data_IF_663298488474
#
_entry.id   IF_663298488474
#
_cell.length_a   1.000
_cell.length_b   1.000
_cell.length_c   1.000
_cell.angle_alpha   90.00
_cell.angle_beta   90.00
_cell.angle_gamma   90.00
#
_symmetry.space_group_name_H-M   'P 1'
#
loop_
_entity.id
_entity.type
_entity.pdbx_description
1 polymer ?
#
# COMPACT_ATOMS: atom_id res chain seq x y z
N UNK A 1 3.81 -24.07 -63.86
CA UNK A 1 2.71 -22.96 -62.99
C UNK A 1 3.07 -23.89 -61.79
N UNK A 2 3.85 -23.08 -60.75
CA UNK A 2 4.00 -23.89 -59.35
C UNK A 2 3.85 -23.03 -58.35
N UNK A 3 2.95 -23.54 -57.87
CA UNK A 3 2.01 -22.75 -56.65
C UNK A 3 2.76 -23.44 -55.28
N UNK A 4 3.39 -21.93 -54.64
CA UNK A 4 3.87 -21.95 -53.43
C UNK A 4 3.16 -21.94 -52.35
N UNK A 5 2.87 -22.85 -51.38
CA UNK A 5 2.20 -23.02 -50.14
C UNK A 5 2.57 -22.24 -49.32
N UNK A 6 2.60 -21.00 -48.68
CA UNK A 6 2.64 -20.25 -47.44
C UNK A 6 2.30 -21.07 -45.97
N UNK A 7 2.89 -21.87 -45.68
CA UNK A 7 2.52 -22.29 -44.17
C UNK A 7 2.63 -20.80 -42.64
N UNK A 8 1.57 -20.98 -42.63
CA UNK A 8 1.94 -19.70 -41.64
C UNK A 8 1.52 -20.48 -40.58
N UNK A 9 2.95 -20.09 -39.07
CA UNK A 9 3.18 -20.50 -38.21
C UNK A 9 2.57 -20.04 -37.02
N UNK A 10 1.41 -20.19 -36.43
CA UNK A 10 0.75 -19.63 -35.60
C UNK A 10 1.26 -19.89 -34.12
N UNK A 11 2.39 -19.40 -33.58
CA UNK A 11 2.69 -19.07 -32.35
C UNK A 11 1.76 -18.80 -31.23
N UNK A 12 0.95 -19.75 -31.04
CA UNK A 12 0.75 -19.53 -29.24
C UNK A 12 1.64 -19.56 -27.89
N UNK A 13 1.18 -18.00 -27.76
CA UNK A 13 1.73 -17.76 -26.51
C UNK A 13 1.15 -18.65 -25.43
N UNK A 14 1.40 -19.47 -24.89
CA UNK A 14 0.64 -19.89 -23.58
C UNK A 14 1.21 -18.83 -22.43
N UNK A 15 0.62 -18.13 -22.14
CA UNK A 15 0.83 -17.08 -21.12
C UNK A 15 0.41 -17.93 -19.66
N UNK A 16 1.96 -18.52 -18.89
CA UNK A 16 1.92 -19.26 -17.98
C UNK A 16 0.89 -18.47 -17.02
N UNK A 17 -0.18 -19.01 -16.16
CA UNK A 17 -0.51 -18.15 -15.37
C UNK A 17 0.57 -18.18 -14.49
N UNK A 18 0.88 -17.75 -13.59
CA UNK A 18 1.75 -17.42 -12.41
C UNK A 18 0.93 -18.11 -11.27
N UNK A 19 0.90 -18.70 -10.56
CA UNK A 19 0.06 -19.10 -9.52
C UNK A 19 0.29 -18.07 -8.64
N UNK A 20 -0.97 -17.48 -7.65
CA UNK A 20 -1.01 -16.12 -7.35
C UNK A 20 -0.22 -16.89 -5.74
N UNK A 21 0.88 -15.98 -5.38
CA UNK A 21 1.53 -16.15 -4.16
C UNK A 21 0.08 -16.16 -3.03
N UNK A 22 0.56 -17.46 -1.90
CA UNK A 22 -0.51 -17.71 -1.01
C UNK A 22 -0.01 -15.86 -0.27
N UNK A 23 -1.40 -16.10 0.29
CA UNK A 23 -1.68 -14.89 1.69
C UNK A 23 -1.71 -15.93 2.89
N UNK A 24 -1.33 -14.58 3.92
CA UNK A 24 -1.31 -15.21 5.34
C UNK A 24 -2.44 -16.12 5.75
N UNK A 25 -3.26 -15.65 4.98
CA UNK A 25 -5.07 -16.91 5.76
C UNK A 25 -4.97 -18.07 5.09
N UNK A 26 -4.37 -18.11 3.29
CA UNK A 26 -3.93 -19.49 3.03
C UNK A 26 -2.42 -20.70 3.99
N UNK A 27 -1.88 -19.63 4.14
CA UNK A 27 -0.80 -20.37 5.50
C UNK A 27 -1.45 -20.75 6.68
N UNK A 28 -2.47 -20.18 6.84
CA UNK A 28 -3.49 -20.21 8.64
C UNK A 28 -2.81 -19.55 9.19
N UNK A 29 -2.74 -17.92 9.12
CA UNK A 29 -2.70 -17.66 10.09
C UNK A 29 -4.01 -16.36 10.19
N UNK A 30 -4.33 -16.50 11.62
CA UNK A 30 -5.93 -16.85 12.18
C UNK A 30 -5.93 -14.90 12.47
N UNK A 31 -6.62 -14.63 11.30
CA UNK A 31 -7.46 -13.40 11.49
C UNK A 31 -8.78 -12.98 12.13
N UNK A 32 -9.13 -11.98 12.60
CA UNK A 32 -10.50 -11.48 12.94
C UNK A 32 -11.37 -10.64 11.89
N UNK A 33 -12.45 -10.62 11.52
CA UNK A 33 -13.34 -9.90 11.04
C UNK A 33 -13.53 -10.38 9.66
N UNK A 34 -14.57 -10.71 8.48
CA UNK A 34 -14.91 -11.23 7.76
C UNK A 34 -14.44 -9.81 6.58
N UNK A 35 -13.93 -10.55 5.48
CA UNK A 35 -13.39 -9.88 4.58
C UNK A 35 -14.03 -9.38 3.39
N UNK A 36 -14.18 -8.72 2.01
CA UNK A 36 -14.33 -8.56 0.98
C UNK A 36 -13.60 -9.76 -0.03
N UNK A 37 -14.51 -9.79 -0.74
CA UNK A 37 -14.39 -10.94 -1.81
C UNK A 37 -12.86 -11.29 -2.55
N UNK A 38 -12.13 -9.96 -2.43
CA UNK A 38 -11.17 -10.08 -2.59
C UNK A 38 -9.85 -9.82 -1.34
N UNK A 39 -10.79 -9.68 -0.45
CA UNK A 39 -9.45 -9.22 1.35
C UNK A 39 -8.84 -8.06 0.61
N UNK A 40 -8.84 -7.16 -0.73
CA UNK A 40 -7.89 -6.19 -0.84
C UNK A 40 -8.66 -4.69 -0.65
N UNK A 41 -7.88 -3.48 -0.29
CA UNK A 41 -8.47 -1.91 -0.70
C UNK A 41 -9.58 -1.70 -2.09
N UNK A 42 -8.96 -2.20 -3.14
CA UNK A 42 -9.86 -2.27 -4.11
C UNK A 42 -11.54 -3.02 -3.64
N UNK A 43 -12.19 -3.73 -2.94
CA UNK A 43 -13.03 -4.22 -2.15
C UNK A 43 -13.66 -3.08 -2.01
N UNK A 44 -13.43 -1.61 -1.75
CA UNK A 44 -13.85 -0.75 -1.53
C UNK A 44 -14.64 -0.29 -3.02
N UNK A 45 -15.53 0.29 -3.09
CA UNK A 45 -16.26 0.32 -4.59
C UNK A 45 -15.69 2.12 -5.12
N UNK A 46 -15.50 1.66 -6.31
CA UNK A 46 -14.40 2.85 -7.23
C UNK A 46 -13.36 2.85 -7.05
N UNK A 47 -12.68 2.54 -5.43
CA UNK A 47 -11.26 1.95 -5.43
C UNK A 47 -10.37 1.52 -6.51
N UNK A 48 -9.43 1.66 -7.71
CA UNK A 48 -8.72 1.13 -8.21
C UNK A 48 -7.00 1.01 -7.86
N UNK A 49 -6.24 0.35 -8.41
CA UNK A 49 -5.21 0.14 -7.95
C UNK A 49 -4.00 0.12 -9.33
N UNK A 50 -3.07 0.74 -9.71
CA UNK A 50 -2.22 0.26 -10.44
C UNK A 50 -0.64 0.42 -10.01
N UNK A 51 0.32 -0.26 -10.83
CA UNK A 51 1.75 -0.60 -10.27
C UNK A 51 2.78 -0.88 -11.45
N UNK A 52 3.89 -0.08 -11.13
CA UNK A 52 4.92 0.00 -12.31
C UNK A 52 6.38 -1.08 -11.21
N UNK A 53 7.05 -1.92 -11.52
CA UNK A 53 7.96 -2.53 -10.99
C UNK A 53 9.22 -2.71 -11.30
N UNK A 54 10.22 -1.80 -10.92
CA UNK A 54 11.47 -2.21 -11.42
C UNK A 54 12.52 -2.67 -11.05
N UNK A 55 12.67 -3.65 -11.99
CA UNK A 55 13.92 -5.10 -11.16
C UNK A 55 14.55 -5.18 -12.56
N UNK A 56 16.01 -4.14 -12.22
CA UNK A 56 17.09 -4.31 -13.26
C UNK A 56 18.61 -4.59 -12.33
N UNK A 57 19.51 -5.21 -13.32
CA UNK A 57 21.04 -5.37 -12.65
C UNK A 57 21.17 -3.95 -13.86
N UNK A 58 22.24 -3.21 -13.44
CA UNK A 58 23.28 -2.42 -14.38
C UNK A 58 24.45 -2.99 -14.55
N UNK A 59 25.11 -2.75 -16.07
CA UNK A 59 26.25 -2.93 -16.13
C UNK A 59 27.38 -2.41 -15.46
N UNK A 60 27.10 -1.12 -14.48
CA UNK A 60 27.55 -0.74 -13.34
C UNK A 60 27.45 -1.63 -12.23
N UNK A 61 26.74 -2.38 -12.16
CA UNK A 61 26.62 -3.54 -11.00
C UNK A 61 26.29 -2.98 -9.87
N UNK A 62 25.35 -1.94 -10.37
CA UNK A 62 24.41 -1.12 -9.34
C UNK A 62 23.08 -1.53 -9.96
N UNK A 63 22.21 -2.21 -8.31
CA UNK A 63 20.79 -2.59 -8.72
C UNK A 63 19.74 -1.69 -8.40
N UNK A 64 18.79 -1.85 -9.37
CA UNK A 64 17.46 -1.12 -9.46
C UNK A 64 16.31 -1.53 -8.47
N UNK A 65 15.91 -1.47 -7.94
CA UNK A 65 14.84 -2.15 -6.83
C UNK A 65 13.88 -0.80 -6.71
N UNK A 66 12.90 -0.60 -6.87
CA UNK A 66 11.93 0.41 -6.80
C UNK A 66 10.87 0.24 -8.21
N UNK A 67 9.50 1.14 -7.48
CA UNK A 67 8.17 1.15 -8.06
C UNK A 67 7.62 2.62 -8.29
N UNK A 68 6.47 2.65 -8.63
CA UNK A 68 5.89 3.28 -8.35
C UNK A 68 4.35 2.29 -8.00
N UNK A 69 3.20 2.82 -6.84
CA UNK A 69 1.83 2.27 -6.51
C UNK A 69 1.00 3.47 -7.05
N UNK A 70 -0.27 3.70 -7.46
CA UNK A 70 -1.13 4.28 -7.85
C UNK A 70 -1.97 4.16 -6.77
N UNK A 71 -3.08 4.44 -6.12
CA UNK A 71 -4.11 4.55 -5.49
C UNK A 71 -5.28 5.72 -5.70
N UNK A 72 -6.25 4.94 -6.76
CA UNK A 72 -7.16 6.14 -7.22
C UNK A 72 -8.34 5.78 -6.44
N UNK A 73 -8.94 6.95 -6.22
CA UNK A 73 -10.04 6.39 -4.97
C UNK A 73 -11.50 6.50 -5.79
N UNK A 74 -11.65 6.89 -6.91
CA UNK A 74 -12.57 7.25 -7.86
C UNK A 74 -12.02 6.81 -9.29
N UNK A 75 -11.32 5.57 -9.20
CA UNK A 75 -10.79 5.45 -10.52
C UNK A 75 -10.41 5.80 -11.87
N UNK A 76 -10.99 6.01 -12.66
CA UNK A 76 -10.53 6.98 -14.08
C UNK A 76 -11.19 8.25 -13.65
N UNK A 77 -12.48 8.75 -12.86
CA UNK A 77 -12.93 9.88 -12.36
C UNK A 77 -11.65 9.86 -11.51
N UNK A 78 -11.07 9.85 -10.66
CA UNK A 78 -9.85 10.34 -9.50
C UNK A 78 -9.34 11.42 -9.69
N UNK A 79 -9.04 12.76 -10.77
CA UNK A 79 -8.41 13.41 -11.56
C UNK A 79 -9.22 14.74 -11.28
N UNK A 80 -11.32 14.26 -11.58
CA UNK A 80 -12.10 15.09 -11.65
C UNK A 80 -12.78 14.86 -10.70
N UNK A 81 -12.79 14.18 -9.69
CA UNK A 81 -13.71 13.81 -8.41
C UNK A 81 -13.00 13.79 -7.18
N UNK A 82 -12.80 14.67 -6.28
CA UNK A 82 -12.25 14.71 -4.92
C UNK A 82 -13.38 13.77 -4.09
N UNK A 83 -12.49 13.32 -3.06
CA UNK A 83 -13.01 12.65 -1.89
C UNK A 83 -12.63 13.13 -0.54
N UNK A 84 -13.55 13.27 0.55
CA UNK A 84 -13.02 13.30 1.96
C UNK A 84 -11.97 12.80 2.34
N UNK A 85 -10.91 13.33 2.55
CA UNK A 85 -9.63 12.81 3.24
C UNK A 85 -9.05 13.69 4.46
N UNK A 86 -8.49 12.33 5.21
CA UNK A 86 -7.35 13.05 5.97
C UNK A 86 -6.52 12.03 6.13
N UNK A 87 -5.14 12.75 6.66
CA UNK A 87 -4.29 12.37 7.03
C UNK A 87 -3.23 12.16 8.74
N UNK A 88 -2.36 11.92 9.13
CA UNK A 88 -1.86 11.60 10.38
C UNK A 88 -0.59 11.08 9.90
N UNK A 89 0.56 11.86 11.19
CA UNK A 89 1.68 10.85 10.97
C UNK A 89 1.43 10.50 12.46
N UNK A 90 2.49 9.84 12.82
CA UNK A 90 2.34 8.58 14.30
C UNK A 90 3.61 9.27 14.57
N UNK A 91 4.75 9.09 13.54
CA UNK A 91 6.09 9.61 13.45
C UNK A 91 6.34 10.10 11.96
N UNK A 92 6.98 11.18 12.11
CA UNK A 92 7.38 12.43 10.19
C UNK A 92 8.65 12.01 9.95
N UNK A 93 9.43 11.07 10.25
CA UNK A 93 11.07 10.65 9.69
C UNK A 93 10.50 10.59 8.19
N UNK A 94 9.49 11.25 7.46
CA UNK A 94 9.42 10.69 6.04
C UNK A 94 8.40 11.52 5.48
N UNK A 95 8.07 11.31 4.42
CA UNK A 95 7.62 12.42 3.61
C UNK A 95 6.18 11.67 2.78
N UNK A 96 4.91 13.15 3.07
CA UNK A 96 3.99 12.78 1.88
C UNK A 96 2.93 14.46 1.32
N UNK A 97 3.37 14.64 0.28
CA UNK A 97 2.98 15.69 -0.24
C UNK A 97 1.21 16.26 -0.37
N UNK A 98 0.77 16.89 -0.33
CA UNK A 98 -0.28 18.00 -0.70
C UNK A 98 -1.33 17.79 0.55
N UNK A 99 -0.77 17.43 1.67
CA UNK A 99 -1.32 17.16 3.52
C UNK A 99 -1.87 18.71 3.47
N UNK A 100 -0.99 19.82 3.36
CA UNK A 100 -2.02 21.14 3.89
C UNK A 100 -2.91 21.26 3.19
N UNK A 101 -3.27 21.22 2.26
CA UNK A 101 -4.23 20.94 1.21
C UNK A 101 -5.64 20.08 1.89
N UNK A 102 -5.40 19.04 2.08
CA UNK A 102 -6.41 17.80 3.17
C UNK A 102 -6.36 18.30 4.46
N UNK A 103 -5.56 19.37 5.12
CA UNK A 103 -5.84 19.82 6.30
C UNK A 103 -7.05 20.64 6.34
N UNK A 104 -6.59 21.78 5.35
CA UNK A 104 -7.69 22.69 5.13
C UNK A 104 -9.00 22.71 4.31
N UNK A 105 -8.70 21.59 3.53
CA UNK A 105 -10.28 21.57 2.98
C UNK A 105 -11.02 20.34 2.95
N UNK A 106 -10.30 19.45 4.06
CA UNK A 106 -10.63 18.28 4.41
C UNK A 106 -10.69 17.27 2.90
N UNK A 107 -10.31 17.50 1.46
CA UNK A 107 -10.33 17.13 0.44
C UNK A 107 -9.38 16.37 -0.06
N UNK A 108 -9.25 15.41 -0.43
CA UNK A 108 -8.31 13.97 -1.18
C UNK A 108 -8.62 14.85 -2.72
N UNK A 109 -7.64 15.13 -3.76
CA UNK A 109 -7.99 15.06 -4.86
C UNK A 109 -6.80 14.52 -5.62
N UNK A 110 -7.33 14.01 -6.57
CA UNK A 110 -6.88 12.56 -7.61
C UNK A 110 -6.16 11.74 -6.88
N UNK A 111 -4.81 10.88 -7.70
CA UNK A 111 -4.63 9.51 -6.63
C UNK A 111 -3.43 9.93 -5.58
N UNK A 112 -3.52 8.80 -4.90
CA UNK A 112 -3.07 8.66 -3.79
C UNK A 112 -1.51 7.51 -4.52
N UNK A 113 -0.38 8.23 -4.82
CA UNK A 113 1.27 7.72 -5.10
C UNK A 113 2.04 7.13 -4.12
N UNK A 114 2.56 5.96 -3.97
CA UNK A 114 3.50 5.41 -3.41
C UNK A 114 4.82 5.22 -4.22
N UNK A 115 5.86 5.67 -3.23
CA UNK A 115 7.23 5.88 -3.86
C UNK A 115 7.91 5.39 -3.34
N UNK A 116 9.17 5.79 -3.24
CA UNK A 116 11.02 6.14 -2.43
C UNK A 116 11.37 7.26 -2.35
N UNK A 117 11.60 7.62 -1.33
CA UNK A 117 12.23 8.80 -0.80
C UNK A 117 12.91 9.42 -2.00
N UNK A 118 13.50 9.49 -2.85
CA UNK A 118 13.95 10.34 -3.68
C UNK A 118 13.66 10.27 -5.10
N UNK A 119 12.27 9.83 -5.10
CA UNK A 119 11.56 9.77 -6.24
C UNK A 119 10.45 10.95 -5.93
N UNK A 120 9.31 11.20 -4.92
CA UNK A 120 8.75 11.91 -4.46
C UNK A 120 8.84 13.35 -5.40
N UNK A 121 9.56 13.70 -5.80
CA UNK A 121 9.64 15.49 -6.91
C UNK A 121 9.18 14.58 -8.30
N UNK A 122 10.31 13.45 -8.73
CA UNK A 122 9.37 12.77 -9.97
C UNK A 122 7.83 13.09 -10.17
N UNK A 123 7.48 11.90 -9.30
CA UNK A 123 6.33 11.13 -9.17
C UNK A 123 5.03 12.57 -9.57
N UNK A 124 5.35 13.24 -8.05
CA UNK A 124 4.65 14.65 -7.84
C UNK A 124 4.33 15.44 -8.81
N UNK A 125 5.81 15.73 -9.68
CA UNK A 125 5.48 16.21 -11.19
C UNK A 125 4.48 15.57 -12.35
N UNK A 126 4.89 14.54 -12.24
CA UNK A 126 4.34 13.80 -13.06
C UNK A 126 3.10 13.33 -13.64
N UNK A 127 2.27 13.70 -12.01
CA UNK A 127 0.99 13.14 -11.65
C UNK A 127 0.30 14.58 -12.30
N UNK A 128 1.13 15.63 -12.03
CA UNK A 128 0.41 17.18 -13.11
C UNK A 128 0.64 17.54 -13.80
N UNK A 129 1.70 16.76 -14.82
CA UNK A 129 1.87 16.71 -16.38
C UNK A 129 0.36 16.06 -16.81
N UNK A 130 0.19 14.49 -16.13
CA UNK A 130 -0.99 13.90 -16.30
C UNK A 130 -2.01 14.48 -16.54
N UNK A 131 -2.11 15.33 -15.67
CA UNK A 131 -3.48 15.75 -15.66
C UNK A 131 -3.44 16.91 -16.78
N UNK A 132 -2.68 17.61 -17.02
CA UNK A 132 -2.34 18.74 -18.00
C UNK A 132 -2.61 17.63 -19.06
N UNK A 133 -2.33 17.10 -19.70
CA UNK A 133 -2.50 16.29 -20.78
C UNK A 133 -3.48 15.88 -20.88
N UNK A 134 -4.43 15.27 -20.22
CA UNK A 134 -6.05 15.30 -19.63
C UNK A 134 -6.66 16.02 -20.30
N UNK A 135 -6.14 17.39 -20.08
CA UNK A 135 -6.95 18.83 -21.14
C UNK A 135 -8.20 19.32 -19.80
N UNK A 136 -8.31 18.56 -19.20
CA UNK A 136 -9.07 19.18 -18.09
C UNK A 136 -8.73 21.10 -17.17
N UNK A 137 -8.95 21.49 -18.00
CA UNK A 137 -8.66 23.02 -17.40
C UNK A 137 -10.28 23.19 -16.58
N UNK A 138 -10.10 24.31 -15.84
CA UNK A 138 -11.11 24.76 -15.42
C UNK A 138 -12.16 26.14 -16.29
N UNK A 139 -12.86 26.61 -15.92
CA UNK A 139 -13.23 27.79 -16.89
C UNK A 139 -12.22 28.97 -16.94
N UNK A 140 -11.59 28.81 -16.53
CA UNK A 140 -10.73 30.19 -16.46
C UNK A 140 -9.10 29.98 -17.48
N UNK A 141 -9.27 28.85 -17.68
CA UNK A 141 -7.78 28.02 -18.32
C UNK A 141 -6.73 27.76 -17.38
N UNK A 142 -7.06 28.22 -16.45
CA UNK A 142 -5.90 28.22 -15.16
C UNK A 142 -6.24 26.62 -14.39
N UNK A 143 -5.61 25.96 -13.75
CA UNK A 143 -5.87 24.78 -12.28
C UNK A 143 -4.38 24.13 -12.22
N UNK A 144 -4.64 24.35 -10.54
CA UNK A 144 -3.60 23.40 -10.21
C UNK A 144 -3.66 22.32 -9.35
N UNK A 145 -2.59 21.51 -9.00
CA UNK A 145 -2.85 20.24 -8.62
C UNK A 145 -1.57 19.96 -7.02
N UNK A 146 -2.30 19.61 -5.86
CA UNK A 146 -1.14 19.53 -4.99
C UNK A 146 -1.32 17.79 -5.13
N UNK A 147 -0.56 17.17 -5.88
CA UNK A 147 -1.21 15.55 -5.84
C UNK A 147 -0.15 14.99 -4.38
N UNK A 148 -1.00 14.01 -4.04
CA UNK A 148 0.00 13.45 -2.78
C UNK A 148 0.97 11.72 -3.22
N UNK A 149 1.66 11.89 -2.68
CA UNK A 149 2.51 11.57 -2.83
C UNK A 149 3.47 10.66 -1.43
N UNK A 150 3.36 9.86 -1.26
CA UNK A 150 4.07 9.40 -0.16
C UNK A 150 5.40 8.39 -0.70
N UNK A 151 6.44 8.23 0.81
CA UNK A 151 7.40 7.42 0.41
C UNK A 151 7.75 6.48 1.34
N UNK A 152 8.67 5.21 1.43
CA UNK A 152 9.71 4.59 2.26
C UNK A 152 11.14 4.70 1.48
N UNK A 153 11.69 4.38 2.42
CA UNK A 153 13.30 4.21 1.91
C UNK A 153 13.53 2.81 1.52
N UNK A 154 14.32 2.86 0.39
CA UNK A 154 14.30 1.32 -0.53
C UNK A 154 16.02 1.18 -0.03
N UNK A 155 16.56 2.53 -0.08
CA UNK A 155 18.14 2.40 -0.50
C UNK A 155 18.93 1.28 0.18
N UNK A 156 18.54 0.44 0.93
CA UNK A 156 19.27 -1.03 1.21
C UNK A 156 19.50 -1.86 0.22
N UNK A 157 18.71 -1.76 -0.63
CA UNK A 157 18.44 -2.89 -2.09
C UNK A 157 18.20 -2.18 -3.02
N UNK A 158 18.09 -0.65 -3.25
CA UNK A 158 18.25 -0.22 -4.31
C UNK A 158 19.33 0.88 -4.69
N UNK A 159 19.43 1.51 -5.80
CA UNK A 159 19.95 2.75 -6.21
C UNK A 159 19.50 3.74 -6.19
N UNK A 160 19.30 4.08 -5.06
CA UNK A 160 18.19 5.50 -4.40
C UNK A 160 19.03 6.44 -5.47
N UNK A 161 20.26 6.78 -5.34
CA UNK A 161 21.01 7.65 -5.63
C UNK A 161 20.91 7.56 -7.53
N UNK A 162 20.55 6.89 -8.19
CA UNK A 162 19.91 6.72 -9.54
C UNK A 162 19.11 7.72 -9.92
N UNK A 163 17.98 7.89 -9.21
CA UNK A 163 16.92 8.78 -9.99
C UNK A 163 16.26 7.58 -10.56
N UNK A 164 16.20 6.36 -10.60
CA UNK A 164 15.85 5.52 -12.09
C UNK A 164 13.79 5.36 -11.60
N UNK A 165 13.26 6.04 -11.07
CA UNK A 165 11.67 6.44 -11.75
C UNK A 165 11.90 7.30 -12.59
N UNK A 166 10.74 7.25 -13.30
CA UNK A 166 10.76 8.10 -14.23
C UNK A 166 9.11 8.91 -14.35
N UNK A 167 9.03 9.67 -15.59
CA UNK A 167 7.29 10.13 -15.40
C UNK A 167 6.55 9.21 -16.41
N UNK A 168 6.95 8.32 -17.39
CA UNK A 168 6.69 7.50 -18.09
C UNK A 168 6.06 5.84 -17.02
N UNK A 169 6.90 5.90 -16.12
CA UNK A 169 6.30 5.13 -14.76
C UNK A 169 4.97 5.13 -13.96
N UNK A 170 4.70 6.53 -13.40
CA UNK A 170 3.70 6.95 -13.61
C UNK A 170 2.33 7.28 -14.28
N UNK A 171 2.70 7.86 -15.65
CA UNK A 171 2.04 7.06 -16.52
C UNK A 171 1.29 5.96 -16.79
N UNK A 172 2.28 4.97 -16.59
CA UNK A 172 1.81 3.66 -16.67
C UNK A 172 1.14 2.73 -15.11
N UNK A 173 0.95 3.47 -14.35
CA UNK A 173 0.81 3.08 -12.74
C UNK A 173 -0.50 3.24 -12.87
N UNK A 174 -0.61 4.61 -13.18
CA UNK A 174 -2.26 5.49 -13.33
C UNK A 174 -2.91 4.82 -14.66
N UNK A 175 -2.28 4.06 -15.66
CA UNK A 175 -2.73 3.29 -16.58
C UNK A 175 -3.40 1.99 -16.41
N UNK A 176 -2.45 1.52 -15.57
CA UNK A 176 -2.37 -0.04 -15.11
C UNK A 176 -3.71 -0.01 -13.92
N UNK A 177 -4.49 1.06 -13.68
CA UNK A 177 -5.17 0.98 -12.20
C UNK A 177 -6.51 -0.03 -12.69
N UNK A 178 -7.01 -1.03 -11.88
CA UNK A 178 -7.37 -1.47 -11.94
C UNK A 178 -8.29 -2.11 -10.48
N UNK A 179 -10.00 -2.35 -10.50
CA UNK A 179 -10.29 -2.79 -9.57
C UNK A 179 -10.67 -4.32 -9.08
N UNK A 180 -9.38 -5.13 -9.54
CA UNK A 180 -9.29 -6.41 -9.19
C UNK A 180 -8.40 -6.46 -7.80
N UNK A 181 -7.60 -7.62 -8.29
CA UNK A 181 -7.06 -8.42 -7.31
C UNK A 181 -5.50 -7.25 -7.37
N UNK A 182 -5.07 -7.04 -5.99
CA UNK A 182 -3.95 -6.49 -6.22
C UNK A 182 -2.83 -7.02 -6.00
N UNK A 183 -1.60 -6.35 -6.58
CA UNK A 183 -0.74 -7.58 -6.41
C UNK A 183 0.33 -7.04 -5.16
N UNK A 184 1.03 -7.85 -4.46
CA UNK A 184 1.52 -7.90 -3.27
C UNK A 184 2.88 -8.11 -2.83
N UNK A 185 3.91 -7.87 -1.94
CA UNK A 185 5.54 -7.57 -1.95
C UNK A 185 6.06 -7.12 -3.03
N UNK A 186 6.77 -7.84 -3.76
CA UNK A 186 7.97 -7.14 -4.20
C UNK A 186 7.44 -6.37 -5.47
N UNK A 187 6.82 -5.42 -5.01
CA UNK A 187 6.12 -4.78 -6.54
C UNK A 187 5.73 -3.11 -6.28
N UNK A 188 5.49 -2.73 -7.40
CA UNK A 188 5.09 -1.29 -7.47
C UNK A 188 6.22 -0.25 -6.51
N UNK A 189 5.88 1.32 -5.64
CA UNK A 189 6.66 1.07 -4.65
C UNK A 189 7.36 0.46 -3.77
N UNK A 190 6.64 -0.80 -3.57
CA UNK A 190 7.13 -1.64 -2.33
C UNK A 190 8.61 -2.79 -2.80
N UNK A 191 8.63 -2.49 -3.77
CA UNK A 191 9.87 -3.37 -4.54
C UNK A 191 11.16 -3.81 -3.59
N UNK A 192 11.57 -2.71 -3.70
CA UNK A 192 12.58 -2.63 -2.22
C UNK A 192 13.03 -2.81 -1.24
N UNK A 193 11.76 -2.90 -0.29
CA UNK A 193 11.07 -2.40 0.94
C UNK A 193 11.63 -3.70 1.91
N UNK A 194 11.90 -3.06 2.99
CA UNK A 194 12.23 -4.44 4.42
C UNK A 194 11.28 -4.41 5.41
N UNK A 195 10.88 -5.20 5.93
CA UNK A 195 9.79 -5.45 6.80
C UNK A 195 10.37 -5.83 8.12
N UNK A 196 10.41 -5.43 9.28
CA UNK A 196 11.16 -6.68 10.61
C UNK A 196 12.11 -7.51 9.84
N UNK A 197 13.64 -6.78 9.28
CA UNK A 197 14.11 -7.26 8.90
C UNK A 197 14.15 -8.64 7.77
N UNK A 198 12.98 -8.74 7.44
CA UNK A 198 12.38 -9.29 6.15
C UNK A 198 12.35 -8.91 4.84
N UNK A 199 12.46 -9.61 3.89
CA UNK A 199 11.67 -8.45 2.64
C UNK A 199 10.43 -8.77 2.84
N UNK A 200 10.06 -7.63 2.07
CA UNK A 200 8.77 -6.86 2.65
C UNK A 200 8.25 -6.04 1.41
N UNK A 201 7.09 -5.41 1.41
CA UNK A 201 6.75 -4.07 0.69
C UNK A 201 4.94 -4.10 0.37
N UNK A 202 4.19 -4.39 -0.75
CA UNK A 202 3.33 -3.75 -0.78
C UNK A 202 2.14 -4.78 -0.26
N UNK A 203 1.28 -4.63 0.68
CA UNK A 203 -0.01 -5.68 1.10
C UNK A 203 -1.09 -4.91 1.55
N UNK A 204 -1.90 -5.69 1.43
CA UNK A 204 -3.47 -5.41 1.24
C UNK A 204 -4.66 -5.78 2.34
N UNK A 205 -5.50 -5.68 2.85
CA UNK A 205 -6.57 -6.35 3.25
C UNK A 205 -7.91 -5.49 3.36
N UNK A 206 -8.91 -6.81 3.51
CA UNK A 206 -10.30 -5.42 3.95
C UNK A 206 -11.18 -6.10 4.80
N UNK A 207 -12.10 -5.42 5.67
CA UNK A 207 -12.91 -5.78 6.27
C UNK A 207 -14.59 -5.28 5.78
N UNK A 208 -15.65 -6.15 5.96
CA UNK A 208 -16.95 -5.81 5.74
C UNK A 208 -17.54 -5.81 6.97
N UNK A 209 -18.22 -4.14 7.49
CA UNK A 209 -18.55 -4.02 8.84
C UNK A 209 -20.33 -4.29 8.50
N UNK A 210 -20.67 -5.18 9.39
CA UNK A 210 -22.19 -5.67 9.08
C UNK A 210 -22.61 -4.36 10.16
N UNK A 211 -24.22 -3.74 9.72
CA UNK A 211 -24.47 -2.99 11.08
C UNK A 211 -25.46 -3.24 10.76
N UNK A 212 -25.25 -3.02 12.25
CA UNK A 212 -26.27 -2.62 13.67
C UNK A 212 -26.24 -1.17 13.54
N UNK A 213 -26.14 -0.17 12.68
CA UNK A 213 -26.06 0.78 12.65
C UNK A 213 -26.07 1.62 11.57
N UNK A 214 -26.86 1.31 10.84
CA UNK A 214 -27.53 1.73 9.46
C UNK A 214 -26.76 1.73 8.28
N UNK A 215 -26.12 0.56 8.19
CA UNK A 215 -25.44 0.59 6.30
C UNK A 215 -24.37 -0.75 6.61
N UNK A 216 -24.41 -1.85 5.37
CA UNK A 216 -23.02 -2.46 5.50
C UNK A 216 -21.97 -1.63 5.03
N UNK A 217 -20.82 -1.85 5.34
CA UNK A 217 -19.32 -0.80 4.90
C UNK A 217 -18.14 -1.42 4.60
N UNK A 218 -16.96 -1.02 3.49
CA UNK A 218 -16.46 -1.79 3.67
C UNK A 218 -15.21 -0.79 4.13
N UNK A 219 -13.94 -1.45 4.72
CA UNK A 219 -13.17 -0.45 5.03
C UNK A 219 -12.06 -1.60 4.11
N UNK A 220 -10.90 -1.11 3.26
CA UNK A 220 -10.12 -1.07 2.95
C UNK A 220 -8.66 -0.99 3.29
N UNK A 221 -7.67 -1.57 3.06
CA UNK A 221 -6.19 -1.19 3.66
C UNK A 221 -4.84 -1.28 2.34
N UNK A 222 -4.36 -0.63 2.12
CA UNK A 222 -3.06 -0.43 1.65
C UNK A 222 -1.74 -0.51 2.12
N UNK A 223 -1.15 -1.09 2.16
CA UNK A 223 0.30 -0.68 2.96
C UNK A 223 1.95 -0.95 2.14
N UNK A 224 2.31 0.68 2.24
CA UNK A 224 3.82 0.21 1.76
C UNK A 224 4.97 0.18 3.20
N UNK A 225 5.31 -1.38 3.83
CA UNK A 225 5.96 -1.17 4.89
C UNK A 225 7.47 -1.70 4.24
N UNK A 226 8.04 -0.77 5.07
CA UNK A 226 9.77 -0.83 5.11
C UNK A 226 10.17 -0.24 6.82
N UNK A 227 9.49 -1.28 7.84
CA UNK A 227 9.80 -0.31 8.68
C UNK A 227 9.60 -1.65 10.11
N UNK A 228 10.52 -1.44 11.12
CA UNK A 228 10.16 -2.46 12.30
C UNK A 228 11.59 -3.36 12.44
N UNK A 229 12.09 -3.46 13.84
CA UNK A 229 12.92 -5.01 14.34
C UNK A 229 12.20 -6.15 13.90
N UNK A 230 13.38 -6.85 14.06
CA UNK A 230 13.30 -8.77 13.84
C UNK A 230 12.76 -9.02 15.71
N UNK A 231 13.04 -8.76 16.49
CA UNK A 231 12.91 -9.48 17.86
C UNK A 231 11.46 -8.85 18.46
N UNK A 232 11.07 -7.51 18.13
CA UNK A 232 9.68 -7.48 18.20
C UNK A 232 8.32 -7.83 17.36
N UNK A 233 8.58 -8.25 16.41
CA UNK A 233 7.73 -8.77 15.24
C UNK A 233 6.62 -9.93 16.07
N UNK A 234 5.38 -9.58 15.88
CA UNK A 234 4.66 -10.31 16.16
C UNK A 234 3.51 -10.81 14.93
N UNK A 235 2.96 -11.83 14.99
CA UNK A 235 2.11 -12.21 13.65
C UNK A 235 0.76 -12.87 14.52
N UNK A 236 -0.70 -12.42 14.78
CA UNK A 236 -1.82 -13.20 15.32
C UNK A 236 -1.08 -12.95 16.55
N UNK A 237 -0.57 -12.24 17.42
CA UNK A 237 -0.37 -12.24 19.12
C UNK A 237 1.21 -12.90 19.07
N UNK A 238 1.67 -14.14 18.36
CA UNK A 238 3.03 -15.11 18.84
C UNK A 238 4.00 -14.02 18.65
N UNK A 239 5.27 -14.04 19.46
CA UNK A 239 6.44 -13.35 18.85
C UNK A 239 6.91 -14.05 17.94
N UNK A 240 6.78 -13.99 17.20
CA UNK A 240 7.45 -15.00 15.71
C UNK A 240 8.79 -14.24 15.48
N UNK A 241 9.32 -13.28 15.60
CA UNK A 241 10.33 -12.59 15.53
C UNK A 241 11.81 -13.29 16.67
N UNK A 242 11.03 -13.68 17.87
CA UNK A 242 11.76 -14.88 18.40
C UNK A 242 12.16 -15.69 18.19
N UNK A 243 11.65 -16.24 17.02
CA UNK A 243 11.67 -17.60 16.90
C UNK A 243 12.36 -18.11 15.42
N UNK A 244 11.98 -16.68 14.41
CA UNK A 244 12.78 -16.31 13.05
C UNK A 244 13.89 -15.46 12.59
N UNK A 245 15.04 -15.96 14.12
CA UNK A 245 15.91 -15.02 14.04
C UNK A 245 17.28 -15.24 12.62
N UNK A 246 17.47 -15.94 12.38
CA UNK A 246 17.95 -16.27 11.19
C UNK A 246 18.17 -15.27 9.78
N UNK A 247 19.15 -15.30 9.16
CA UNK A 247 19.26 -14.54 7.93
C UNK A 247 18.62 -13.22 7.97
N UNK A 248 19.22 -12.61 9.24
CA UNK A 248 18.98 -11.07 9.38
C UNK A 248 19.63 -10.25 8.72
N UNK A 249 19.17 -8.98 7.79
CA UNK A 249 19.59 -8.25 6.80
C UNK A 249 21.00 -7.37 7.98
N UNK A 250 20.66 -7.15 8.65
CA UNK A 250 21.67 -6.24 9.68
C UNK A 250 22.29 -6.76 10.38
N UNK A 251 22.90 -8.28 10.40
CA UNK A 251 23.13 -8.98 11.98
C UNK A 251 24.34 -9.10 12.10
N UNK A 252 25.64 -8.40 11.24
CA UNK A 252 26.25 -9.04 11.30
C UNK A 252 27.89 -7.59 12.35
N UNK A 253 27.77 -6.47 11.83
CA UNK A 253 28.64 -5.59 12.55
C UNK A 253 28.19 -4.36 13.25
N UNK A 254 26.77 -3.74 13.30
CA UNK A 254 26.03 -2.49 13.82
C UNK A 254 25.80 -2.91 15.05
N UNK A 255 25.78 -2.30 16.26
CA UNK A 255 25.17 -2.85 17.61
C UNK A 255 23.45 -1.71 17.10
N UNK A 256 22.37 -2.60 17.34
CA UNK A 256 21.43 -2.18 16.96
C UNK A 256 21.19 -1.04 17.34
N UNK A 257 20.97 -0.11 15.88
CA UNK A 257 20.65 1.52 15.95
C UNK A 257 19.40 1.26 15.95
N UNK A 258 17.80 1.71 16.58
CA UNK A 258 16.92 1.77 17.09
C UNK A 258 16.20 1.57 16.16
N UNK A 259 14.88 1.02 15.77
CA UNK A 259 13.94 1.21 14.76
C UNK A 259 14.20 2.34 13.79
N UNK A 260 14.42 2.01 12.40
CA UNK A 260 14.66 3.19 11.74
C UNK A 260 13.83 2.27 10.22
N UNK A 261 13.53 2.90 9.25
CA UNK A 261 12.59 2.94 8.40
C UNK A 261 11.17 3.53 7.84
N UNK A 262 10.19 3.04 7.59
CA UNK A 262 8.80 3.91 7.11
C UNK A 262 7.66 2.79 6.88
N UNK A 263 6.22 3.58 7.11
CA UNK A 263 5.64 2.72 6.54
C UNK A 263 4.46 3.66 6.41
N UNK A 264 4.07 3.37 5.12
CA UNK A 264 2.78 4.45 4.73
C UNK A 264 0.96 3.64 4.59
N UNK A 265 0.39 3.84 5.31
CA UNK A 265 -1.02 3.29 4.95
C UNK A 265 -2.02 3.87 4.94
N UNK A 266 -2.68 3.29 4.01
CA UNK A 266 -3.58 4.14 3.13
C UNK A 266 -4.87 3.35 3.60
N UNK A 267 -5.92 3.47 4.16
CA UNK A 267 -7.56 3.25 4.36
C UNK A 267 -8.34 3.78 3.52
N UNK A 268 -9.02 3.22 2.87
CA UNK A 268 -10.01 3.54 1.92
C UNK A 268 -11.83 3.19 2.61
N UNK A 269 -12.47 3.30 2.55
CA UNK A 269 -13.98 3.19 2.97
C UNK A 269 -15.31 3.71 2.31
N UNK A 270 -15.77 3.07 1.78
CA UNK A 270 -17.38 3.61 1.41
C UNK A 270 -18.37 3.90 2.55
N UNK A 271 -18.34 3.74 3.37
CA UNK A 271 -18.88 4.58 4.83
C UNK A 271 -19.07 5.85 4.43
N UNK A 272 -19.82 6.77 4.86
CA UNK A 272 -19.84 8.18 4.97
C UNK A 272 -19.11 8.95 5.81
N UNK A 273 -18.33 9.46 6.03
CA UNK A 273 -17.71 9.70 6.93
C UNK A 273 -17.02 11.23 6.33
N UNK A 274 -17.43 11.94 7.59
CA UNK A 274 -16.77 13.41 6.99
C UNK A 274 -14.86 13.38 7.28
N UNK A 275 -13.97 14.70 7.27
CA UNK A 275 -12.85 14.47 7.13
C UNK A 275 -12.19 14.27 8.59
N UNK A 276 -12.81 15.02 9.74
CA UNK A 276 -12.44 14.83 11.11
C UNK A 276 -12.79 13.20 11.61
N UNK A 277 -13.69 12.57 11.47
CA UNK A 277 -13.72 11.29 11.45
C UNK A 277 -12.88 10.56 11.20
N UNK A 278 -12.56 10.73 9.38
CA UNK A 278 -11.07 10.09 8.89
C UNK A 278 -9.89 10.19 9.60
N UNK A 279 -9.84 11.34 9.93
CA UNK A 279 -8.65 11.58 10.97
C UNK A 279 -8.74 10.61 11.90
N UNK A 280 -9.94 10.13 12.84
CA UNK A 280 -9.86 9.16 13.71
C UNK A 280 -9.64 8.03 13.17
N UNK A 281 -9.91 7.69 11.90
CA UNK A 281 -9.74 6.07 11.15
C UNK A 281 -8.07 6.36 10.68
N UNK A 282 -7.46 7.14 10.53
CA UNK A 282 -6.09 7.41 9.75
C UNK A 282 -5.45 6.90 11.53
N UNK A 283 -5.64 7.77 12.30
CA UNK A 283 -5.36 7.31 13.89
C UNK A 283 -4.53 5.78 14.33
N UNK A 284 -6.25 5.13 13.90
CA UNK A 284 -6.25 3.90 14.52
C UNK A 284 -5.48 2.81 13.43
N UNK A 285 -5.12 3.24 12.53
CA UNK A 285 -3.81 2.31 11.18
C UNK A 285 -2.89 2.37 12.50
N UNK A 286 -2.31 3.03 13.18
CA UNK A 286 -1.20 2.88 13.97
C UNK A 286 -1.66 1.92 14.92
N UNK A 287 -2.36 1.36 15.47
CA UNK A 287 -2.70 0.37 16.63
C UNK A 287 -2.37 -1.02 15.78
N UNK A 288 -3.15 -0.84 14.69
CA UNK A 288 -2.66 -1.83 13.30
C UNK A 288 -1.14 -2.78 13.59
N UNK A 289 -0.46 -1.13 13.12
CA UNK A 289 0.49 -0.89 13.13
C UNK A 289 1.47 -1.96 13.99
N UNK A 290 1.34 -1.57 15.62
CA UNK A 290 1.41 -1.92 17.29
C UNK A 290 1.29 -3.46 17.42
N UNK A 291 -0.07 -4.03 16.60
CA UNK A 291 -0.07 -5.11 16.77
C UNK A 291 1.36 -5.92 16.55
N UNK A 292 1.68 -5.31 15.19
CA UNK A 292 3.00 -6.13 14.67
C UNK A 292 3.96 -6.28 15.30
N UNK A 293 4.43 -5.16 16.88
CA UNK A 293 5.38 -5.11 17.49
C UNK A 293 6.19 -3.48 16.86
N UNK A 294 5.62 -3.15 16.23
CA UNK A 294 6.74 -1.46 15.96
C UNK A 294 6.15 -0.50 17.75
N UNK A 295 6.87 -0.27 17.73
CA UNK A 295 6.56 0.81 18.54
C UNK A 295 7.18 2.24 17.69
N UNK A 296 7.05 2.49 16.46
CA UNK A 296 7.58 3.76 16.19
C UNK A 296 8.79 4.47 16.53
N UNK A 297 9.85 3.83 15.55
CA UNK A 297 11.32 4.39 16.54
C UNK A 297 11.54 5.81 16.37
N UNK A 298 12.47 6.36 16.43
CA UNK A 298 12.70 8.15 16.00
C UNK A 298 13.30 7.92 14.75
N UNK A 299 13.63 7.13 14.24
CA UNK A 299 14.38 6.99 12.41
C UNK A 299 13.09 6.52 11.53
N UNK A 300 11.88 6.20 11.86
CA UNK A 300 10.60 5.95 11.33
C UNK A 300 9.84 7.21 11.08
N UNK A 301 9.25 7.17 9.51
CA UNK A 301 8.32 7.63 8.98
C UNK A 301 7.23 6.64 8.71
N UNK A 302 6.63 6.92 9.70
CA UNK A 302 4.79 6.19 9.73
C UNK A 302 3.74 7.18 9.79
N UNK A 303 3.43 7.94 8.36
CA UNK A 303 2.26 8.32 7.71
C UNK A 303 1.18 7.50 7.16
N UNK A 304 -0.03 7.75 7.48
CA UNK A 304 -1.54 6.97 7.21
C UNK A 304 -2.20 8.18 6.67
N UNK A 305 -2.82 7.80 5.39
CA UNK A 305 -3.65 9.09 4.88
C UNK A 305 -5.40 7.61 4.96
N UNK A 306 -6.35 8.43 5.42
CA UNK A 306 -7.99 7.71 5.41
C UNK A 306 -9.00 8.82 4.26
N UNK A 307 -9.45 8.10 3.30
CA UNK A 307 -10.46 8.50 2.63
C UNK A 307 -12.04 8.01 2.02
N UNK A 308 -12.64 8.65 2.47
CA UNK A 308 -14.68 7.88 1.72
C UNK A 308 -14.15 8.27 0.76
N UNK A 309 -14.87 6.45 0.10
CA UNK A 309 -15.76 7.17 -1.79
C UNK A 309 -16.86 7.67 -1.28
N UNK A 310 -17.85 7.88 -0.16
CA UNK A 310 -18.87 7.97 -0.30
C UNK A 310 -19.05 9.93 -0.50
N UNK A 311 -20.51 10.35 -0.70
CA UNK A 311 -20.85 11.86 -0.04
C UNK A 311 -20.16 12.32 -1.85
N UNK A 312 -20.18 11.75 -3.21
CA UNK A 312 -19.66 11.90 -4.17
C UNK A 312 -20.16 13.32 -5.07
N UNK A 313 -21.72 13.45 -4.60
CA UNK A 313 -22.27 14.25 -4.82
C UNK A 313 -22.21 15.65 -3.97
N UNK A 314 -21.66 15.92 -2.86
CA UNK A 314 -21.43 16.58 -2.13
C UNK A 314 -20.00 17.59 -2.59
N UNK A 315 -19.28 16.86 -3.53
CA UNK A 315 -18.18 17.06 -4.03
C UNK A 315 -17.97 18.20 -5.51
N UNK A 316 -19.35 18.35 -5.79
CA UNK A 316 -19.24 19.14 -6.86
C UNK A 316 -19.77 20.49 -6.63
N UNK A 317 -19.33 20.95 -7.17
CA UNK A 317 -19.20 22.56 -7.12
C UNK A 317 -20.80 23.29 -7.14
N UNK A 318 -20.85 23.64 -5.43
CA UNK A 318 -22.16 24.07 -5.70
C UNK A 318 -22.07 25.34 -4.62
N UNK A 319 -23.10 26.17 -4.44
CA UNK A 319 -22.90 27.48 -3.32
C UNK A 319 -23.37 26.77 -1.84
N UNK A 320 -24.29 25.32 -1.80
CA UNK A 320 -24.52 24.89 -0.25
C UNK A 320 -23.97 22.99 -1.10
N UNK A 321 -23.94 22.37 -0.18
CA UNK A 321 -23.53 21.14 -0.25
C UNK A 321 -23.87 20.13 1.02
N UNK A 322 -24.36 19.13 0.44
CA UNK A 322 -25.12 18.23 1.54
C UNK A 322 -24.43 16.87 1.62
N UNK A 323 -23.69 16.83 3.18
CA UNK A 323 -22.83 15.48 2.90
C UNK A 323 -23.35 14.72 4.00
N UNK A 324 -23.84 13.34 3.91
CA UNK A 324 -24.09 12.43 4.70
C UNK A 324 -23.08 12.03 5.62
N UNK A 325 -23.10 11.45 7.35
CA UNK A 325 -21.98 10.80 7.96
C UNK A 325 -22.69 9.77 8.66
N UNK A 326 -21.36 9.45 9.20
CA UNK A 326 -22.08 8.06 10.45
C UNK A 326 -22.33 8.63 11.91
N UNK A 327 -23.19 8.44 12.90
CA UNK A 327 -23.40 8.90 14.26
C UNK A 327 -22.12 8.71 14.71
N UNK A 328 -21.03 9.33 15.72
CA UNK A 328 -19.91 9.56 16.57
C UNK A 328 -20.53 7.92 17.38
N UNK A 329 -21.48 7.20 18.03
CA UNK A 329 -21.77 5.92 18.44
C UNK A 329 -21.73 4.88 17.87
N UNK A 330 -21.33 5.09 16.48
CA UNK A 330 -21.52 4.27 15.31
C UNK A 330 -19.79 3.65 14.34
N UNK A 331 -18.92 4.09 15.41
CA UNK A 331 -17.75 4.30 14.60
C UNK A 331 -16.90 3.18 15.03
N UNK A 332 -16.76 2.72 16.25
CA UNK A 332 -16.34 2.05 16.56
C UNK A 332 -16.04 0.41 15.52
N UNK A 333 -16.87 0.03 14.72
CA UNK A 333 -16.93 -1.01 14.03
C UNK A 333 -15.98 -0.87 12.93
N UNK A 334 -15.93 0.88 12.14
CA UNK A 334 -15.25 1.28 11.01
C UNK A 334 -13.71 1.48 11.93
N UNK A 335 -13.11 1.79 13.32
CA UNK A 335 -11.95 1.53 13.87
C UNK A 335 -11.26 0.18 13.92
N UNK A 336 -12.48 -0.80 14.73
CA UNK A 336 -12.13 -2.43 14.55
C UNK A 336 -11.80 -2.77 13.63
N UNK A 337 -12.58 -2.60 12.12
CA UNK A 337 -12.12 -2.91 10.75
C UNK A 337 -10.78 -2.68 10.87
N UNK A 338 -10.61 -1.03 10.57
CA UNK A 338 -9.12 -0.40 10.44
C UNK A 338 -8.53 -1.28 10.78
N UNK A 339 -7.78 -1.77 12.15
CA UNK A 339 -6.74 -2.04 12.87
C UNK A 339 -6.56 -3.57 12.25
N UNK A 340 -7.36 -4.27 11.88
CA UNK A 340 -7.66 -5.58 12.04
C UNK A 340 -7.33 -6.29 10.20
N UNK A 341 -8.10 -4.67 9.71
CA UNK A 341 -7.40 -5.19 8.03
C UNK A 341 -5.61 -4.07 8.00
N UNK A 342 -5.37 -3.36 8.49
CA UNK A 342 -3.78 -3.28 8.65
C UNK A 342 -2.95 -4.17 9.32
N UNK A 343 -3.23 -4.55 10.42
CA UNK A 343 -2.44 -6.06 10.67
C UNK A 343 -2.57 -6.94 9.84
N UNK A 344 -3.30 -7.69 9.20
CA UNK A 344 -3.62 -8.17 8.05
C UNK A 344 -2.88 -7.63 6.92
N UNK A 345 -2.75 -6.48 6.40
CA UNK A 345 -2.27 -6.22 5.04
C UNK A 345 -0.72 -5.77 5.41
N UNK A 346 -0.15 -5.76 6.32
CA UNK A 346 1.11 -5.75 6.64
C UNK A 346 1.79 -7.36 6.82
N UNK A 347 0.82 -8.38 6.98
CA UNK A 347 1.29 -9.66 7.21
C UNK A 347 1.33 -10.27 5.97
N UNK A 348 0.89 -9.93 4.53
CA UNK A 348 0.35 -9.81 3.36
C UNK A 348 1.55 -9.77 2.91
N UNK A 349 1.85 -8.11 2.88
CA UNK A 349 3.13 -8.15 2.41
C UNK A 349 4.19 -8.91 2.87
N UNK A 350 4.48 -8.99 3.94
CA UNK A 350 5.84 -10.28 4.05
C UNK A 350 5.54 -11.20 3.83
N UNK A 351 4.60 -12.09 3.35
CA UNK A 351 3.91 -13.28 2.95
C UNK A 351 4.15 -13.61 1.43
N UNK A 352 3.84 -12.39 0.90
CA UNK A 352 3.83 -12.59 -0.53
C UNK A 352 5.16 -11.75 -1.28
N UNK A 353 5.74 -11.31 -0.68
CA UNK A 353 7.64 -11.13 -0.55
C UNK A 353 8.29 -12.52 -0.77
N UNK A 354 9.36 -12.22 -2.02
CA UNK A 354 9.90 -13.35 -2.32
C UNK A 354 11.32 -12.42 -1.98
N UNK A 355 12.79 -13.36 -1.50
CA UNK A 355 13.61 -12.82 -1.93
C UNK A 355 14.38 -11.98 -2.32
N UNK A 356 15.46 -11.16 -1.90
CA UNK A 356 16.00 -9.93 -3.29
C UNK A 356 17.15 -9.93 -2.77
N UNK A 357 18.33 -9.69 -3.83
CA UNK A 357 19.50 -9.19 -4.20
C UNK A 357 19.51 -7.88 -4.47
N UNK A 358 19.82 -6.74 -3.38
CA UNK A 358 20.36 -5.58 -3.98
C UNK A 358 21.63 -5.21 -4.18
N UNK A 359 22.27 -4.07 -3.62
CA UNK A 359 23.59 -3.19 -4.39
C UNK A 359 24.37 -3.46 -3.30
N UNK A 360 25.25 -4.07 -3.61
CA UNK A 360 26.79 -4.01 -2.57
C UNK A 360 26.58 -5.04 -1.73
N UNK A 361 25.99 -6.21 -2.42
CA UNK A 361 26.05 -7.32 -2.07
C UNK A 361 24.84 -7.90 -0.98
N UNK A 362 23.99 -6.61 -0.38
CA UNK A 362 22.95 -6.72 0.56
C UNK A 362 21.99 -7.54 -0.52
N UNK A 363 21.53 -8.82 0.69
CA UNK A 363 20.19 -9.61 0.55
C UNK A 363 19.43 -9.99 1.35
N UNK A 364 17.92 -9.39 1.13
CA UNK A 364 17.16 -9.47 2.32
C UNK A 364 16.25 -10.88 1.51
N UNK A 365 15.82 -11.46 2.83
CA UNK A 365 15.27 -12.59 2.43
C UNK A 365 13.63 -12.59 3.13
N UNK A 366 12.82 -13.55 2.19
CA UNK A 366 11.31 -13.35 2.50
C UNK A 366 11.06 -14.02 3.71
N UNK A 367 9.93 -14.12 4.41
CA UNK A 367 9.85 -15.01 5.32
C UNK A 367 9.69 -16.00 5.47
N UNK A 368 10.12 -17.17 6.08
CA UNK A 368 10.21 -18.50 5.64
C UNK A 368 8.66 -18.90 6.10
N UNK A 369 7.64 -19.53 4.73
CA UNK A 369 6.32 -19.77 5.31
C UNK A 369 6.17 -21.27 6.46
N UNK A 370 7.09 -22.15 5.98
CA UNK A 370 6.78 -23.11 6.84
C UNK A 370 7.28 -22.87 8.41
N UNK A 371 8.33 -22.00 8.19
CA UNK A 371 9.19 -21.55 9.49
C UNK A 371 7.89 -20.77 10.63
N UNK A 372 7.14 -19.79 9.80
CA UNK A 372 5.48 -19.03 10.29
C UNK A 372 4.62 -20.51 10.60
N UNK A 373 4.63 -21.08 9.96
CA UNK A 373 3.31 -21.75 10.08
C UNK A 373 4.07 -22.87 11.47
N UNK A 374 5.40 -23.38 11.38
CA UNK A 374 5.42 -24.21 12.27
C UNK A 374 5.42 -23.58 13.94
N UNK A 375 6.01 -21.94 14.11
CA UNK A 375 5.64 -20.99 15.39
C UNK A 375 4.23 -21.08 15.54
N UNK A 376 3.61 -20.67 14.49
CA UNK A 376 2.30 -20.42 14.68
C UNK A 376 1.41 -22.05 15.49
N UNK A 377 1.81 -23.13 15.17
CA UNK A 377 1.40 -24.03 15.34
C UNK A 377 1.90 -24.21 17.33
N UNK A 378 3.26 -24.05 17.13
CA UNK A 378 3.53 -24.06 18.43
C UNK A 378 2.56 -22.96 19.65
N UNK A 379 2.10 -22.48 19.15
CA UNK A 379 1.50 -21.55 20.23
C UNK A 379 0.19 -21.59 20.31
N UNK A 380 -0.53 -22.34 19.18
CA UNK A 380 -1.98 -22.90 19.31
C UNK A 380 -2.44 -21.91 18.59
N UNK A 381 -1.99 -21.40 17.22
CA UNK A 381 -2.44 -19.78 16.62
C UNK A 381 -2.41 -20.25 15.66
N UNK A 382 -2.37 -21.49 14.58
CA UNK A 382 -2.70 -22.10 13.48
C UNK A 382 -3.99 -22.32 13.02
N UNK A 383 -4.73 -21.73 12.11
CA UNK A 383 -6.12 -22.21 11.52
C UNK A 383 -6.20 -22.74 9.91
N UNK A 384 -5.79 -23.97 9.49
CA UNK A 384 -6.46 -23.36 8.16
C UNK A 384 -7.00 -23.55 7.93
N UNK A 385 -7.51 -22.80 6.65
CA UNK A 385 -8.61 -22.87 5.46
C UNK A 385 -9.22 -24.00 5.97
N UNK A 386 -10.38 -24.05 5.79
CA UNK A 386 -10.90 -25.34 5.26
C UNK A 386 -11.64 -25.49 3.85
#
# INVERSE_FOLDING_TARGET
MIRLLTATALCAFFASASAAEPRARDLGVPFEGATGALNAITDVAGVTVGQVTLIEDLASGKKVRTGVTAILPRGKQTLDAPVFGAWFALNGNGEMTGTAWIDESGQLEGPVMLTNTHSVGVVRDAVIAERVRSGVADTSGYWWSLPVVAETWDGELNDINGFHVRPEHVSQALANASSGPVAEGNVGGGTGMICHEFKCGIGTASRLIKADAGGNYTVGVLVQANYGMRDPLRIAGVPVGQYLRNDRIYSTAAPAQGETGSIIIVVATDAPLLPHQLKRIAKRAGMGLARMGSYAGNGSGDIFLAFSTANAASMKEAAVSQASFVGLEHLDGVFEATVQATEEAIVNAMVAARDMQGNDGHYAKAISHAGLVKVLKRFGRYAPRK
#
